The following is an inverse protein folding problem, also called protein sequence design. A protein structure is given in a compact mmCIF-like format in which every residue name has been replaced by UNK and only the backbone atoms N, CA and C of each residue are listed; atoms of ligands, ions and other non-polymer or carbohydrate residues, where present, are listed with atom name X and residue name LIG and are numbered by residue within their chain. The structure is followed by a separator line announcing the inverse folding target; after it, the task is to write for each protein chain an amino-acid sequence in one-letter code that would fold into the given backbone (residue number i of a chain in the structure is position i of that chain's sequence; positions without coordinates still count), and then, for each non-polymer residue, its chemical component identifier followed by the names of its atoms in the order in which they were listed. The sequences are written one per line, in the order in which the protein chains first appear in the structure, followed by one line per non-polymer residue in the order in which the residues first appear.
data_IF_361819258435
#
_entry.id   IF_361819258435
#
_cell.length_a   1.000
_cell.length_b   1.000
_cell.length_c   1.000
_cell.angle_alpha   90.00
_cell.angle_beta   90.00
_cell.angle_gamma   90.00
#
_symmetry.space_group_name_H-M   'P 1'
#
loop_
_entity.id
_entity.type
_entity.pdbx_description
1 polymer ?
#
# COMPACT_ATOMS: atom_id res chain seq x y z
N UNK A 1 6.97 7.26 23.68
CA UNK A 1 5.93 8.41 22.21
C UNK A 1 5.04 7.87 22.11
N UNK A 2 4.25 8.97 21.91
CA UNK A 2 2.96 8.45 21.91
C UNK A 2 2.22 7.86 20.88
N UNK A 3 3.00 7.53 19.97
CA UNK A 3 2.56 6.93 18.63
C UNK A 3 2.40 5.46 18.75
N UNK A 4 2.84 5.17 19.29
CA UNK A 4 2.51 3.63 19.59
C UNK A 4 0.69 3.16 20.48
N UNK A 5 0.03 3.75 20.47
CA UNK A 5 -1.17 3.64 21.22
C UNK A 5 -2.17 3.47 20.19
N UNK A 6 -2.18 4.21 18.95
CA UNK A 6 -3.22 4.24 17.83
C UNK A 6 -3.42 3.13 17.10
N UNK A 7 -4.67 2.32 17.62
CA UNK A 7 -4.90 1.01 16.69
C UNK A 7 -5.52 1.64 15.07
N UNK A 8 -4.86 1.08 14.11
CA UNK A 8 -5.11 0.69 13.02
C UNK A 8 -6.76 0.47 13.03
N UNK A 9 -7.11 1.48 12.16
CA UNK A 9 -8.61 1.35 11.78
C UNK A 9 -9.58 2.19 13.23
N UNK A 10 -8.96 2.69 13.76
CA UNK A 10 -9.56 3.27 14.93
C UNK A 10 -9.74 4.99 14.74
N UNK A 11 -10.78 5.48 15.27
CA UNK A 11 -10.71 6.60 14.94
C UNK A 11 -10.47 7.82 15.43
N UNK A 12 -9.09 7.41 16.45
CA UNK A 12 -7.93 8.50 17.11
C UNK A 12 -6.85 8.23 15.68
N UNK A 13 -6.81 6.93 15.24
CA UNK A 13 -5.89 6.74 14.43
C UNK A 13 -6.16 7.41 12.79
N UNK A 14 -7.37 7.27 12.54
CA UNK A 14 -7.64 8.45 11.12
C UNK A 14 -7.79 9.90 11.69
N UNK A 15 -8.03 10.08 12.41
CA UNK A 15 -7.91 11.67 13.34
C UNK A 15 -6.33 12.48 12.37
N UNK A 16 -5.71 11.15 13.79
CA UNK A 16 -4.19 11.18 13.67
C UNK A 16 -3.43 11.46 11.73
N UNK A 17 -3.69 10.28 11.19
CA UNK A 17 -3.43 10.47 10.03
C UNK A 17 -3.95 11.04 8.68
N UNK A 18 -5.00 11.68 8.95
CA UNK A 18 -5.97 12.92 8.05
C UNK A 18 -5.38 13.75 7.91
N UNK A 19 -4.44 14.60 8.95
CA UNK A 19 -3.72 15.35 9.00
C UNK A 19 -1.98 15.26 8.70
N UNK A 20 -1.63 13.95 8.34
CA UNK A 20 -0.31 13.75 7.88
C UNK A 20 -0.01 14.05 6.77
N UNK A 21 1.38 14.29 5.97
CA UNK A 21 1.40 15.23 4.59
C UNK A 21 2.68 14.35 4.29
N UNK A 22 3.31 13.54 4.82
CA UNK A 22 4.73 12.89 4.46
C UNK A 22 4.31 11.75 3.24
N UNK A 23 3.13 11.59 2.92
CA UNK A 23 2.97 10.79 1.57
C UNK A 23 1.59 11.99 0.92
N UNK A 24 2.16 12.21 -0.47
CA UNK A 24 1.86 13.01 -1.32
C UNK A 24 1.22 12.30 -2.41
N UNK A 25 0.81 12.72 -3.29
CA UNK A 25 0.79 12.39 -4.91
C UNK A 25 1.75 12.68 -6.07
N UNK A 26 2.67 11.53 -6.76
CA UNK A 26 3.58 11.83 -7.59
C UNK A 26 4.96 11.83 -6.64
N UNK A 27 5.08 11.50 -5.06
CA UNK A 27 5.50 11.34 -4.78
C UNK A 27 7.05 9.90 -4.75
N UNK A 28 7.79 10.24 -5.76
CA UNK A 28 8.75 9.12 -6.11
C UNK A 28 9.69 8.69 -5.09
N UNK A 29 9.98 6.96 -5.18
CA UNK A 29 10.75 6.34 -4.55
C UNK A 29 11.62 6.63 -4.11
N UNK A 30 12.46 7.60 -4.98
CA UNK A 30 14.29 8.11 -5.11
C UNK A 30 13.89 8.86 -3.73
N UNK A 31 12.88 9.87 -3.38
CA UNK A 31 12.59 10.88 -2.85
C UNK A 31 12.64 10.19 -1.20
N UNK A 32 12.44 9.28 -1.00
CA UNK A 32 12.58 8.23 0.21
C UNK A 32 13.52 7.86 0.75
N UNK A 33 14.69 8.29 -0.34
CA UNK A 33 16.30 8.18 0.40
C UNK A 33 16.31 9.32 1.63
N UNK A 34 15.51 10.45 1.52
CA UNK A 34 15.34 11.22 2.69
C UNK A 34 14.71 11.51 3.63
N UNK A 35 13.94 10.07 3.75
CA UNK A 35 12.84 9.86 4.69
C UNK A 35 14.39 9.41 5.74
N UNK A 36 14.01 9.65 7.34
CA UNK A 36 13.73 9.00 8.29
C UNK A 36 14.06 6.98 8.14
N UNK A 37 14.95 6.42 8.52
CA UNK A 37 14.51 4.87 8.23
C UNK A 37 13.93 4.32 9.65
N UNK A 38 13.68 4.97 10.20
CA UNK A 38 12.95 4.51 11.66
C UNK A 38 11.35 5.42 11.51
N UNK A 39 11.10 6.07 10.14
CA UNK A 39 9.56 6.57 9.99
C UNK A 39 9.05 6.11 9.24
N UNK A 40 7.85 6.49 9.24
CA UNK A 40 6.77 6.23 8.05
C UNK A 40 6.41 6.71 7.26
N UNK A 41 5.45 6.56 6.24
CA UNK A 41 4.89 7.36 5.38
C UNK A 41 3.07 7.11 5.63
N UNK A 42 2.57 8.50 5.52
CA UNK A 42 1.65 8.46 6.41
C UNK A 42 0.55 9.77 5.89
N UNK A 43 -0.74 9.13 6.03
CA UNK A 43 -1.46 9.86 5.13
C UNK A 43 -1.99 9.39 3.94
N UNK A 44 -2.85 10.09 2.88
CA UNK A 44 -3.41 10.35 2.06
C UNK A 44 -2.69 10.77 0.70
N UNK A 45 -2.74 10.22 -0.53
CA UNK A 45 -1.93 10.91 -1.69
C UNK A 45 -2.71 11.59 -2.47
N UNK A 46 -3.77 11.75 -2.79
CA UNK A 46 -4.71 11.95 -3.71
C UNK A 46 -6.06 12.89 -2.60
N UNK A 47 -6.83 12.30 -2.20
CA UNK A 47 -7.71 12.87 -1.49
C UNK A 47 -7.94 12.48 -0.04
N UNK A 48 -8.76 13.62 0.17
CA UNK A 48 -8.93 12.91 2.02
C UNK A 48 -9.18 12.00 2.30
N UNK A 49 -9.17 11.71 3.70
CA UNK A 49 -9.42 9.80 3.95
C UNK A 49 -10.66 10.45 4.62
N UNK A 50 -10.97 8.60 4.21
CA UNK A 50 -12.69 8.83 4.79
C UNK A 50 -12.61 7.68 5.58
N UNK A 51 -13.37 7.66 6.94
CA UNK A 51 -13.82 7.29 8.45
C UNK A 51 -13.63 5.39 7.89
N UNK A 52 -14.82 5.35 6.96
CA UNK A 52 -15.86 4.05 6.54
C UNK A 52 -14.49 3.38 5.94
N UNK A 53 -13.92 3.62 4.74
CA UNK A 53 -13.22 3.84 3.81
C UNK A 53 -11.98 2.99 4.46
N UNK A 54 -11.24 3.74 5.11
CA UNK A 54 -10.12 3.10 6.24
C UNK A 54 -10.25 2.40 7.11
N UNK A 55 -11.51 2.27 7.92
CA UNK A 55 -12.30 1.10 8.40
C UNK A 55 -12.25 -0.18 7.93
N UNK A 56 -12.88 -0.11 6.30
CA UNK A 56 -13.30 -1.15 5.56
C UNK A 56 -11.59 -2.39 5.44
N UNK A 57 -10.60 -0.90 4.96
CA UNK A 57 -9.45 -1.63 4.28
C UNK A 57 -8.66 -2.05 5.43
N UNK A 58 -8.52 -1.47 6.66
CA UNK A 58 -7.53 -2.66 7.99
C UNK A 58 -8.27 -3.23 8.33
N UNK A 59 -9.94 -3.37 8.55
CA UNK A 59 -10.28 -4.76 8.46
C UNK A 59 -10.13 -6.07 7.10
N UNK A 60 -10.23 -5.53 6.58
CA UNK A 60 -9.29 -6.45 5.06
C UNK A 60 -8.13 -6.91 5.24
N UNK A 61 -7.31 -6.01 5.81
CA UNK A 61 -5.95 -6.57 5.57
C UNK A 61 -5.48 -7.51 6.96
N UNK A 62 -6.62 -7.72 7.71
CA UNK A 62 -6.43 -8.85 8.84
C UNK A 62 -6.34 -10.20 8.46
N UNK A 63 -6.63 -9.82 7.06
CA UNK A 63 -6.84 -11.42 6.42
C UNK A 63 -5.37 -11.84 6.08
N UNK A 64 -4.74 -10.93 5.95
CA UNK A 64 -2.96 -11.22 5.67
C UNK A 64 -2.02 -10.61 6.86
N UNK A 65 -2.74 -10.57 7.75
CA UNK A 65 -1.79 -10.41 9.02
C UNK A 65 -0.63 -10.97 9.20
N UNK A 66 -0.44 -12.53 8.57
CA UNK A 66 0.68 -13.40 9.21
C UNK A 66 1.65 -13.04 8.21
N UNK A 67 1.54 -12.11 7.19
CA UNK A 67 2.98 -11.54 6.14
C UNK A 67 3.60 -10.46 6.28
N UNK A 68 4.25 -10.35 6.85
CA UNK A 68 4.81 -9.15 6.97
C UNK A 68 5.31 -8.13 6.35
N UNK A 69 5.26 -8.43 4.48
CA UNK A 69 5.16 -7.27 3.57
C UNK A 69 4.25 -6.93 3.22
N UNK A 70 2.82 -7.34 3.79
CA UNK A 70 1.80 -6.67 3.96
C UNK A 70 1.41 -5.72 4.89
N UNK A 71 1.18 -4.44 4.93
CA UNK A 71 1.59 -3.40 5.88
C UNK A 71 -0.11 -3.49 6.43
N UNK A 72 -0.44 -3.35 7.79
CA UNK A 72 -1.69 -3.59 9.03
C UNK A 72 -2.37 -2.20 8.63
N UNK A 73 -2.11 -1.17 7.92
CA UNK A 73 -2.54 0.20 8.08
C UNK A 73 -2.25 0.75 6.45
N UNK A 74 -2.60 0.93 5.68
CA UNK A 74 -2.18 1.46 4.44
C UNK A 74 -2.21 2.78 4.62
N UNK A 75 -2.48 3.74 5.24
CA UNK A 75 -2.41 5.17 5.60
C UNK A 75 -0.85 5.70 6.54
N UNK A 76 -0.09 3.95 6.90
CA UNK A 76 0.54 4.16 7.72
C UNK A 76 1.83 3.65 7.27
N UNK A 77 2.67 3.65 6.41
CA UNK A 77 3.45 2.55 6.29
C UNK A 77 4.84 3.19 6.61
N UNK A 78 6.14 2.01 7.18
CA UNK A 78 7.03 2.01 7.56
C UNK A 78 8.32 2.28 6.34
N UNK A 79 8.90 3.50 6.44
CA UNK A 79 10.02 3.60 5.26
C UNK A 79 10.68 2.21 5.03
N UNK A 80 11.26 1.81 6.41
CA UNK A 80 12.13 0.07 5.96
C UNK A 80 11.31 -0.68 4.88
N UNK A 81 10.14 -0.80 5.16
CA UNK A 81 8.99 -1.54 4.51
C UNK A 81 8.76 -1.16 2.99
N UNK A 82 8.65 0.07 2.68
CA UNK A 82 8.41 0.07 1.69
C UNK A 82 10.00 0.61 0.44
N UNK A 83 11.23 0.21 1.30
CA UNK A 83 12.55 0.30 0.99
C UNK A 83 12.48 -0.90 0.38
N UNK A 84 12.43 -2.13 1.58
CA UNK A 84 12.55 -3.78 1.33
C UNK A 84 11.28 -3.81 0.26
N UNK A 85 10.95 -3.46 -0.01
CA UNK A 85 9.59 -3.84 -1.17
C UNK A 85 10.28 -3.01 -2.49
N UNK A 86 10.82 -2.29 -2.47
CA UNK A 86 11.52 -1.74 -3.67
C UNK A 86 12.79 -2.72 -4.10
N UNK A 87 13.41 -3.37 -2.84
CA UNK A 87 14.73 -4.13 -3.21
C UNK A 87 13.72 -5.12 -4.10
N UNK A 88 12.45 -5.91 -3.83
CA UNK A 88 11.61 -6.78 -4.33
C UNK A 88 11.91 -6.63 -5.86
N UNK A 89 10.82 -5.52 -5.94
CA UNK A 89 10.64 -5.04 -7.16
C UNK A 89 11.60 -5.29 -8.26
N UNK A 90 13.14 -4.93 -7.92
CA UNK A 90 14.48 -4.61 -8.45
C UNK A 90 14.69 -6.28 -8.51
N UNK A 91 14.90 -6.83 -7.71
CA UNK A 91 15.83 -8.28 -7.93
C UNK A 91 15.06 -9.70 -8.08
N UNK A 92 13.60 -9.56 -8.03
CA UNK A 92 12.52 -10.33 -8.09
C UNK A 92 12.45 -10.10 -9.38
N UNK A 93 12.75 -11.44 -10.18
CA UNK A 93 12.02 -11.69 -12.12
C UNK A 93 11.03 -12.61 -11.92
N UNK A 94 9.57 -12.14 -12.30
CA UNK A 94 9.09 -12.91 -12.86
C UNK A 94 8.59 -13.89 -14.55
N UNK A 95 8.89 -15.26 -13.70
CA UNK A 95 8.79 -16.20 -15.09
C UNK A 95 7.68 -15.69 -16.08
N UNK A 96 7.28 -16.16 -17.32
CA UNK A 96 6.00 -15.81 -17.86
C UNK A 96 4.75 -16.30 -17.06
N UNK A 97 4.29 -17.59 -16.77
CA UNK A 97 3.05 -17.33 -15.87
C UNK A 97 2.81 -16.82 -14.92
N UNK A 98 3.88 -16.12 -13.86
CA UNK A 98 3.87 -15.37 -12.85
C UNK A 98 3.64 -14.21 -13.62
N UNK A 99 4.29 -13.49 -14.84
CA UNK A 99 3.52 -12.07 -15.09
C UNK A 99 2.73 -12.42 -15.50
N UNK A 100 2.13 -14.02 -15.91
CA UNK A 100 -0.09 -13.52 -16.38
C UNK A 100 -0.68 -13.20 -15.25
N UNK A 101 0.21 -13.82 -13.95
CA UNK A 101 -0.87 -13.54 -12.90
C UNK A 101 -0.78 -12.10 -12.55
N UNK A 102 0.36 -10.95 -12.79
CA UNK A 102 0.78 -9.97 -12.15
C UNK A 102 -0.48 -9.09 -13.23
N UNK A 103 -0.39 -9.56 -14.62
CA UNK A 103 -0.99 -8.74 -15.74
C UNK A 103 -2.52 -8.98 -15.67
N UNK A 104 -3.12 -10.06 -14.65
CA UNK A 104 -4.43 -9.92 -14.44
C UNK A 104 -4.85 -9.40 -12.82
N UNK A 105 -4.11 -9.31 -12.47
CA UNK A 105 -4.44 -8.89 -11.49
C UNK A 105 -4.40 -7.28 -11.70
N UNK A 106 -3.59 -6.85 -12.24
CA UNK A 106 -3.68 -5.45 -12.96
C UNK A 106 -5.04 -5.00 -13.38
N UNK A 107 -5.42 -5.67 -14.10
CA UNK A 107 -6.83 -5.88 -14.76
C UNK A 107 -8.26 -5.78 -14.04
N UNK A 108 -7.99 -6.26 -12.69
CA UNK A 108 -8.94 -6.76 -11.45
C UNK A 108 -9.05 -5.57 -10.74
N UNK A 109 -7.55 -5.03 -10.58
CA UNK A 109 -7.70 -4.00 -9.54
C UNK A 109 -8.37 -3.11 -9.90
N UNK A 110 -8.83 -1.81 -9.10
CA UNK A 110 -9.78 -0.95 -8.83
C UNK A 110 -9.36 0.17 -9.93
N UNK A 111 -7.73 0.35 -9.51
CA UNK A 111 -6.94 1.30 -10.32
C UNK A 111 -6.55 0.84 -11.29
N UNK A 112 -6.26 -0.24 -12.11
CA UNK A 112 -5.46 -0.83 -12.70
C UNK A 112 -4.13 -0.81 -12.68
N UNK A 113 -3.84 -1.25 -11.21
CA UNK A 113 -2.79 -1.32 -10.90
C UNK A 113 -2.34 -0.91 -9.22
N UNK A 114 -1.12 -1.11 -8.94
CA UNK A 114 -1.25 -1.20 -7.34
C UNK A 114 -1.28 0.58 -7.13
N UNK A 115 -1.85 1.60 -7.62
CA UNK A 115 -1.81 2.56 -7.53
C UNK A 115 -2.60 3.88 -8.71
N UNK A 116 -3.15 4.72 -8.27
CA UNK A 116 -3.71 5.46 -9.61
C UNK A 116 -2.48 5.83 -10.34
N UNK A 117 -1.11 5.96 -9.01
CA UNK A 117 -0.31 6.73 -10.41
C UNK A 117 1.10 6.13 -10.17
N UNK A 118 1.98 6.53 -10.60
CA UNK A 118 3.41 5.85 -10.76
C UNK A 118 4.49 6.43 -9.83
N UNK A 119 4.00 6.17 -8.58
CA UNK A 119 4.86 6.74 -7.64
C UNK A 119 5.77 5.69 -6.86
N UNK A 120 5.71 6.23 -5.56
CA UNK A 120 6.42 4.97 -4.70
C UNK A 120 5.77 3.82 -4.45
N UNK A 121 4.72 4.45 -4.24
CA UNK A 121 3.26 3.18 -4.01
C UNK A 121 3.53 2.41 -4.89
N UNK A 122 3.26 2.36 -6.10
CA UNK A 122 3.32 1.54 -7.28
C UNK A 122 4.76 0.50 -7.42
N UNK A 123 5.64 1.45 -6.99
CA UNK A 123 6.93 0.71 -7.06
C UNK A 123 7.15 -0.04 -6.00
N UNK A 124 6.95 0.26 -4.64
CA UNK A 124 6.54 -0.62 -3.99
C UNK A 124 5.55 -2.07 -3.52
N UNK A 125 4.75 -1.69 -4.05
CA UNK A 125 3.69 -2.32 -4.12
C UNK A 125 3.42 -3.86 -5.41
N UNK A 126 3.84 -2.93 -6.49
CA UNK A 126 4.39 -3.76 -7.44
C UNK A 126 5.54 -5.23 -7.10
N UNK A 127 6.25 -4.45 -6.20
CA UNK A 127 7.28 -5.44 -5.56
C UNK A 127 7.10 -6.38 -4.40
N UNK A 128 6.03 -6.02 -4.12
CA UNK A 128 5.27 -6.51 -2.72
C UNK A 128 4.39 -7.87 -3.72
N UNK A 129 3.79 -7.42 -4.48
CA UNK A 129 3.02 -8.32 -5.49
C UNK A 129 4.15 -9.12 -6.22
N UNK A 130 5.15 -9.00 -7.02
CA UNK A 130 6.13 -10.24 -7.36
C UNK A 130 6.60 -10.83 -6.15
N UNK A 131 6.54 -10.50 -4.56
CA UNK A 131 7.45 -11.09 -3.93
C UNK A 131 6.02 -12.23 -3.33
N UNK A 132 4.72 -11.78 -3.52
CA UNK A 132 3.85 -12.90 -3.12
C UNK A 132 3.30 -13.96 -3.97
N UNK A 133 3.62 -13.67 -5.40
CA UNK A 133 3.55 -14.53 -6.31
C UNK A 133 4.45 -15.39 -6.38
N UNK A 134 5.31 -15.03 -5.72
CA UNK A 134 6.75 -15.87 -6.02
C UNK A 134 6.98 -16.74 -4.71
N UNK A 135 6.74 -15.85 -3.57
CA UNK A 135 7.07 -16.83 -2.47
C UNK A 135 6.08 -17.48 -1.69
N UNK A 136 4.73 -16.93 -1.77
CA UNK A 136 3.11 -17.15 -1.60
C UNK A 136 2.10 -17.99 -2.19
N UNK A 137 2.35 -17.51 -3.54
CA UNK A 137 2.12 -18.73 -4.77
C UNK A 137 0.38 -17.49 -5.03
N UNK A 138 0.49 -16.65 -4.71
CA UNK A 138 -1.24 -15.62 -4.63
C UNK A 138 -1.92 -15.98 -6.07
N UNK A 139 -2.77 -16.11 -6.42
CA UNK A 139 -2.90 -15.58 -7.53
C UNK A 139 -3.69 -14.42 -7.94
N UNK A 140 -4.24 -13.83 -9.29
CA UNK A 140 -4.55 -12.95 -9.56
C UNK A 140 -5.39 -11.86 -9.11
N UNK A 141 -6.68 -12.67 -8.40
CA UNK A 141 -7.68 -11.77 -7.55
C UNK A 141 -7.04 -11.72 -6.15
N UNK A 142 -6.16 -12.47 -5.48
CA UNK A 142 -5.73 -12.04 -4.09
C UNK A 142 -4.69 -10.92 -4.06
N UNK A 143 -4.18 -10.93 -5.24
CA UNK A 143 -2.80 -9.91 -5.46
C UNK A 143 -4.05 -7.97 -5.52
N UNK A 144 -5.10 -8.27 -6.37
CA UNK A 144 -5.84 -7.44 -6.79
C UNK A 144 -6.58 -6.61 -5.65
N UNK A 145 -7.26 -7.74 -4.92
CA UNK A 145 -7.75 -7.43 -3.46
C UNK A 145 -6.85 -6.77 -2.49
N UNK A 146 -5.61 -6.93 -2.38
CA UNK A 146 -4.61 -6.48 -1.73
C UNK A 146 -4.38 -4.87 -2.32
N UNK A 147 -4.11 -4.80 -2.68
CA UNK A 147 -4.01 -3.51 -4.10
C UNK A 147 -4.99 -2.75 -3.32
N UNK A 148 -6.77 -3.31 -3.37
CA UNK A 148 -7.41 -1.89 -3.37
C UNK A 148 -7.77 -2.49 -2.20
N UNK A 149 -7.35 -3.00 -1.32
CA UNK A 149 -7.14 -2.52 0.39
C UNK A 149 -6.38 -1.62 0.90
N UNK A 150 -4.59 -1.50 0.03
CA UNK A 150 -3.81 -0.99 0.05
C UNK A 150 -3.68 0.30 -0.50
N UNK A 151 -4.96 0.62 -1.08
CA UNK A 151 -4.99 1.83 -1.94
C UNK A 151 -4.80 3.13 -0.80
N UNK A 152 -4.19 4.18 -1.06
CA UNK A 152 -3.96 4.95 -0.06
C UNK A 152 -4.54 6.25 -0.87
N UNK A 153 -4.93 6.39 -1.93
CA UNK A 153 -5.60 7.77 -2.48
C UNK A 153 -6.08 8.62 -1.46
N UNK A 154 -7.03 7.98 -0.30
CA UNK A 154 -8.09 8.60 -0.12
C UNK A 154 -9.19 8.28 -1.12
N UNK A 155 -10.42 9.09 -0.49
CA UNK A 155 -11.83 9.07 -0.98
C UNK A 155 -13.04 9.25 -0.10
N UNK A 156 -13.43 10.81 -0.68
CA UNK A 156 -14.64 11.32 0.01
C UNK A 156 -15.12 11.99 -1.18
N UNK A 157 -16.27 11.70 -1.41
CA UNK A 157 -16.92 12.16 -2.92
C UNK A 157 -16.17 11.46 -3.77
N UNK A 158 -17.33 11.07 -4.84
CA UNK A 158 -17.29 10.69 -6.61
C UNK A 158 -16.53 11.98 -7.01
N UNK A 159 -15.74 11.85 -7.92
CA UNK A 159 -15.67 12.67 -9.07
C UNK A 159 -17.54 13.29 -9.43
N UNK A 160 -17.98 14.43 -8.81
CA UNK A 160 -19.54 14.62 -9.36
C UNK A 160 -18.94 15.91 -10.89
#
# INVERSE_FOLDING_TARGET
SEEKTRLAGSLEKFEFLSNQRSNKCGLQATNLDSYPEDGSIQGSCCAAMEIKQYQKQVEGLKKYSNISQIPEDPYDIPVSLAKELFQYQKNIQLIPEQQVIYEEAVKLSHEGGPCCCRCWRWTAFEGQAKYLITKHNFGPEEIAEIWDLEDGCGGGEEHT
#
